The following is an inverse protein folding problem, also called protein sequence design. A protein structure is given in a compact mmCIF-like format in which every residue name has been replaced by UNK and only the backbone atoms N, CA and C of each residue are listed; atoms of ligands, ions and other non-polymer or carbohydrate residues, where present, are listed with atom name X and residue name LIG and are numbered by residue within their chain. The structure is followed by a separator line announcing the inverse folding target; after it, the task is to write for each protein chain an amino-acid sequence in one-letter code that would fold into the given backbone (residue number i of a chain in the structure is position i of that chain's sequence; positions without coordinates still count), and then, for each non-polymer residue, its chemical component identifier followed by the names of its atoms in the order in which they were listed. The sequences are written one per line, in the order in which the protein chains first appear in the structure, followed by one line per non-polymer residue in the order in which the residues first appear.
data_IF_113687284909
#
_entry.id   IF_113687284909
#
_cell.length_a   1.000
_cell.length_b   1.000
_cell.length_c   1.000
_cell.angle_alpha   90.00
_cell.angle_beta   90.00
_cell.angle_gamma   90.00
#
_symmetry.space_group_name_H-M   'P 1'
#
loop_
_entity.id
_entity.type
_entity.pdbx_description
1 polymer ?
#
# COMPACT_ATOMS: atom_id res chain seq x y z
N UNK A 1 -5.13 -1.12 3.06
CA UNK A 1 -5.60 -2.09 1.78
C UNK A 1 -6.16 -3.25 2.55
N UNK A 2 -6.98 -3.72 2.11
CA UNK A 2 -7.58 -4.91 2.45
C UNK A 2 -8.34 -5.69 1.15
N UNK A 3 -7.46 -5.93 -0.04
CA UNK A 3 -8.15 -6.68 -1.31
C UNK A 3 -8.04 -8.20 -1.05
N UNK A 4 -6.29 -8.36 -0.59
CA UNK A 4 -5.37 -9.79 -0.24
C UNK A 4 -6.14 -10.48 0.65
N UNK A 5 -7.24 -10.08 1.08
CA UNK A 5 -7.74 -10.68 2.58
C UNK A 5 -9.02 -11.43 1.89
N UNK A 6 -10.19 -10.59 0.80
CA UNK A 6 -10.98 -11.15 -0.31
C UNK A 6 -10.70 -12.85 -0.75
N UNK A 7 -9.52 -12.37 -1.94
CA UNK A 7 -8.79 -13.63 -2.24
C UNK A 7 -8.56 -14.91 -1.58
N UNK A 8 -7.90 -14.47 -0.68
CA UNK A 8 -7.72 -15.52 0.05
C UNK A 8 -8.92 -15.90 1.20
N UNK A 9 -9.67 -15.61 1.47
CA UNK A 9 -11.41 -15.65 2.48
C UNK A 9 -12.08 -16.45 1.27
N UNK A 10 -12.91 -16.11 0.47
CA UNK A 10 -13.53 -16.33 -0.92
C UNK A 10 -12.58 -17.42 -2.04
N UNK A 11 -11.76 -17.31 -2.19
CA UNK A 11 -11.21 -18.45 -3.09
C UNK A 11 -9.61 -18.45 -3.17
N UNK A 12 -9.27 -19.12 -1.81
CA UNK A 12 -8.34 -19.61 -1.73
C UNK A 12 -7.49 -20.44 -2.25
N UNK A 13 -8.27 -21.18 -3.56
CA UNK A 13 -7.81 -22.22 -4.25
C UNK A 13 -7.21 -21.60 -5.68
N UNK A 14 -7.97 -20.57 -5.87
CA UNK A 14 -7.03 -19.95 -7.45
C UNK A 14 -5.77 -19.58 -7.01
N UNK A 15 -5.78 -18.83 -5.17
CA UNK A 15 -4.46 -18.40 -4.98
C UNK A 15 -3.53 -19.81 -4.98
N UNK A 16 -3.62 -20.80 -4.37
CA UNK A 16 -3.43 -22.18 -4.77
C UNK A 16 -2.87 -22.83 -5.96
N UNK A 17 -3.77 -22.64 -6.75
CA UNK A 17 -3.04 -23.03 -8.47
C UNK A 17 -2.09 -21.72 -8.93
N UNK A 18 -2.26 -20.49 -8.91
CA UNK A 18 -1.68 -19.58 -9.07
C UNK A 18 -0.08 -19.64 -8.60
N UNK A 19 -0.11 -20.67 -7.31
CA UNK A 19 1.53 -20.47 -6.60
C UNK A 19 1.89 -21.51 -7.44
N UNK A 20 1.36 -22.31 -7.56
CA UNK A 20 1.80 -24.24 -8.42
C UNK A 20 2.54 -24.38 -9.82
N UNK A 21 1.44 -22.63 -10.58
CA UNK A 21 1.76 -22.43 -12.00
C UNK A 21 3.43 -21.65 -11.43
N UNK A 22 3.30 -20.69 -10.64
CA UNK A 22 4.54 -20.01 -10.89
C UNK A 22 5.39 -20.68 -10.40
N UNK A 23 5.47 -21.57 -9.49
CA UNK A 23 6.63 -22.60 -8.99
C UNK A 23 7.26 -23.36 -10.24
N UNK A 24 5.72 -23.80 -10.56
CA UNK A 24 6.37 -24.93 -12.25
C UNK A 24 7.63 -23.63 -13.04
N UNK A 25 7.00 -22.39 -13.54
CA UNK A 25 7.50 -21.58 -14.19
C UNK A 25 8.85 -21.43 -13.74
N UNK A 26 9.21 -21.32 -12.65
CA UNK A 26 10.58 -20.46 -11.73
C UNK A 26 11.36 -22.03 -11.28
N UNK A 27 11.05 -22.79 -11.40
CA UNK A 27 11.37 -24.52 -10.69
C UNK A 27 11.33 -24.57 -9.08
N UNK A 28 10.70 -23.00 -8.54
CA UNK A 28 10.81 -23.50 -6.83
C UNK A 28 9.91 -25.10 -6.38
N UNK A 29 10.41 -25.50 -6.06
CA UNK A 29 9.89 -26.77 -5.01
C UNK A 29 8.96 -26.26 -3.17
N UNK A 30 9.37 -25.27 -3.12
CA UNK A 30 8.70 -24.68 -1.92
C UNK A 30 8.13 -23.05 -2.18
N UNK A 31 7.28 -23.24 -1.76
CA UNK A 31 6.49 -21.72 -1.46
C UNK A 31 5.84 -21.55 0.15
N UNK A 32 6.26 -20.26 0.38
CA UNK A 32 5.68 -19.43 1.51
C UNK A 32 4.44 -18.32 1.27
N UNK A 33 3.30 -18.67 1.69
CA UNK A 33 2.44 -17.85 2.20
C UNK A 33 2.75 -17.24 3.44
N UNK A 34 3.31 -15.98 3.46
CA UNK A 34 3.52 -14.99 4.34
C UNK A 34 2.43 -14.16 4.86
N UNK A 35 1.33 -14.64 6.10
CA UNK A 35 0.44 -13.48 6.10
C UNK A 35 0.16 -12.86 6.93
N UNK A 36 -0.10 -11.73 7.36
CA UNK A 36 0.01 -10.54 8.25
C UNK A 36 -0.88 -11.45 9.92
N UNK A 37 -0.27 -11.17 11.25
CA UNK A 37 -0.65 -11.77 12.58
C UNK A 37 -2.20 -10.99 12.57
N UNK A 38 -2.44 -10.54 12.11
CA UNK A 38 -4.28 -9.71 12.59
C UNK A 38 -4.82 -10.70 11.50
N UNK A 39 -4.65 -11.67 10.54
CA UNK A 39 -5.74 -12.20 10.01
C UNK A 39 -5.39 -14.14 9.76
N UNK A 40 -5.73 -14.71 11.68
CA UNK A 40 -5.98 -15.88 11.97
C UNK A 40 -7.28 -16.70 11.19
N UNK A 41 -8.16 -15.82 11.12
CA UNK A 41 -9.06 -16.24 10.20
C UNK A 41 -8.70 -16.48 8.85
N UNK A 42 -7.78 -16.46 8.21
CA UNK A 42 -7.78 -16.37 6.65
C UNK A 42 -6.70 -17.62 6.87
N UNK A 43 -5.61 -17.08 7.70
CA UNK A 43 -4.84 -18.63 7.85
C UNK A 43 -4.81 -19.83 8.00
N UNK A 44 -6.38 -20.10 8.79
CA UNK A 44 -7.19 -21.01 9.02
C UNK A 44 -7.97 -21.45 7.38
N UNK A 45 -8.41 -20.25 6.59
CA UNK A 45 -8.91 -20.56 5.90
C UNK A 45 -7.51 -21.41 4.60
N UNK A 46 -6.41 -21.06 4.56
CA UNK A 46 -5.44 -20.90 3.79
C UNK A 46 -5.26 -22.41 4.06
N UNK A 47 -4.42 -23.26 5.55
CA UNK A 47 -4.04 -24.29 6.10
C UNK A 47 -5.41 -25.15 5.60
N UNK A 48 -6.82 -25.37 5.61
CA UNK A 48 -7.88 -25.66 5.15
C UNK A 48 -7.52 -26.39 3.46
N UNK A 49 -7.14 -24.87 2.88
CA UNK A 49 -7.53 -24.79 1.17
C UNK A 49 -6.47 -25.96 0.84
N UNK A 50 -5.03 -25.68 1.50
CA UNK A 50 -3.52 -26.44 1.43
C UNK A 50 -4.24 -27.67 2.18
N UNK A 51 -4.56 -28.23 2.49
CA UNK A 51 -4.99 -29.92 3.01
C UNK A 51 -6.02 -30.45 2.23
N UNK A 52 -6.88 -29.81 1.53
CA UNK A 52 -7.71 -30.33 0.97
C UNK A 52 -6.82 -30.38 -0.64
N UNK A 53 -5.96 -29.72 -0.87
CA UNK A 53 -5.14 -29.64 -2.19
C UNK A 53 -4.22 -30.55 -2.38
N UNK A 54 -3.54 -30.85 -1.14
CA UNK A 54 -3.09 -32.11 -0.86
C UNK A 54 -3.33 -33.49 -0.64
N UNK A 55 -4.33 -33.37 0.28
CA UNK A 55 -5.76 -34.74 0.08
C UNK A 55 -5.37 -35.37 -1.44
N UNK A 56 -5.85 -34.23 -2.18
CA UNK A 56 -5.64 -34.59 -3.58
C UNK A 56 -4.72 -35.00 -4.38
N UNK A 57 -3.39 -34.95 -4.04
CA UNK A 57 -2.08 -34.95 -4.82
C UNK A 57 -1.71 -33.74 -5.51
N UNK A 58 -2.53 -32.60 -5.50
CA UNK A 58 -2.36 -31.27 -5.90
C UNK A 58 -0.82 -30.54 -5.45
N UNK A 59 -1.02 -30.88 -4.18
CA UNK A 59 0.23 -29.94 -3.45
C UNK A 59 0.88 -30.89 -2.80
N UNK A 60 2.35 -30.94 -2.56
CA UNK A 60 3.49 -32.16 -2.26
C UNK A 60 3.23 -33.00 -3.34
N UNK A 61 3.53 -33.16 -4.62
CA UNK A 61 4.05 -33.89 -5.68
C UNK A 61 5.03 -33.21 -6.26
N UNK A 62 6.05 -32.47 -5.89
CA UNK A 62 7.14 -31.68 -6.12
C UNK A 62 7.19 -29.86 -6.00
N UNK A 63 5.93 -29.82 -5.17
CA UNK A 63 6.29 -28.39 -4.89
C UNK A 63 5.00 -28.79 -3.11
N UNK A 64 5.51 -28.13 -2.83
CA UNK A 64 5.07 -28.17 -1.04
C UNK A 64 4.76 -26.37 -0.85
N UNK A 65 3.59 -26.06 -0.19
CA UNK A 65 3.18 -24.82 0.31
C UNK A 65 3.04 -24.75 1.80
N UNK A 66 3.45 -23.84 2.30
CA UNK A 66 3.62 -23.61 4.22
C UNK A 66 3.09 -22.40 4.13
N UNK A 67 2.13 -22.19 5.17
CA UNK A 67 1.33 -20.93 6.03
C UNK A 67 2.43 -20.48 7.01
N UNK A 68 3.19 -19.30 6.39
CA UNK A 68 3.46 -19.07 7.64
C UNK A 68 3.12 -17.43 8.36
N UNK A 69 2.70 -17.47 10.04
CA UNK A 69 1.76 -15.86 10.50
C UNK A 69 2.59 -15.06 11.02
N UNK A 70 2.66 -14.01 10.03
CA UNK A 70 3.72 -13.03 11.12
C UNK A 70 3.10 -12.85 12.66
N UNK A 71 3.79 -11.32 12.81
CA UNK A 71 3.10 -10.87 14.12
C UNK A 71 2.49 -9.08 14.44
N UNK A 72 2.43 -8.37 13.12
CA UNK A 72 1.79 -7.41 12.82
C UNK A 72 2.52 -6.55 12.70
N UNK A 73 3.68 -6.40 12.15
CA UNK A 73 4.35 -5.26 11.48
C UNK A 73 4.33 -4.94 9.93
N UNK A 74 3.90 -4.04 9.62
CA UNK A 74 3.94 -3.18 8.21
C UNK A 74 4.86 -3.82 7.31
N UNK A 75 6.21 -3.47 8.41
CA UNK A 75 7.46 -3.59 7.30
C UNK A 75 7.80 -4.91 6.66
N UNK A 76 7.27 -6.15 7.70
CA UNK A 76 7.09 -7.52 6.88
C UNK A 76 6.72 -7.67 5.89
N UNK A 77 6.00 -7.08 5.22
CA UNK A 77 5.20 -6.48 3.87
C UNK A 77 6.01 -6.31 2.68
N UNK A 78 7.05 -5.78 3.49
CA UNK A 78 8.58 -5.39 2.40
C UNK A 78 9.30 -6.77 1.65
N UNK A 79 9.79 -7.06 0.60
CA UNK A 79 9.92 -8.18 0.02
C UNK A 79 11.13 -8.53 0.44
N UNK A 80 12.00 -7.94 1.32
CA UNK A 80 13.62 -8.40 1.82
C UNK A 80 13.32 -8.31 3.43
N UNK A 81 12.39 -7.36 3.66
CA UNK A 81 11.82 -7.44 5.04
C UNK A 81 11.07 -8.81 5.56
N UNK A 82 10.32 -9.16 4.58
CA UNK A 82 9.38 -10.10 4.68
C UNK A 82 10.35 -12.08 4.71
N UNK A 83 11.62 -12.07 3.82
CA UNK A 83 12.22 -12.81 3.67
C UNK A 83 13.00 -13.02 5.08
N UNK A 84 13.45 -11.68 5.84
CA UNK A 84 14.15 -11.62 6.95
C UNK A 84 13.30 -12.25 8.12
N UNK A 85 12.04 -11.53 8.12
CA UNK A 85 11.14 -12.19 9.23
C UNK A 85 10.69 -13.67 8.82
N UNK A 86 10.69 -14.23 7.82
CA UNK A 86 10.43 -15.37 7.71
C UNK A 86 11.82 -16.20 8.12
N UNK A 87 12.99 -15.59 7.59
CA UNK A 87 13.87 -16.45 8.20
C UNK A 87 14.15 -16.58 9.76
N UNK A 88 13.15 -16.36 11.00
CA UNK A 88 13.34 -15.69 12.21
C UNK A 88 14.04 -15.06 13.05
N UNK A 89 14.54 -14.13 11.90
CA UNK A 89 15.30 -12.82 12.56
C UNK A 89 14.07 -11.47 12.41
N UNK A 90 14.81 -10.34 13.06
CA UNK A 90 13.81 -9.18 12.88
C UNK A 90 13.95 -8.74 11.38
N UNK A 91 12.49 -8.09 11.05
CA UNK A 91 11.96 -7.69 9.65
C UNK A 91 13.32 -6.47 9.43
N UNK A 92 14.55 -6.73 8.95
CA UNK A 92 15.16 -5.36 8.84
C UNK A 92 15.57 -5.77 7.31
N UNK A 93 15.20 -4.90 6.68
CA UNK A 93 15.19 -5.21 4.91
C UNK A 93 16.92 -5.16 4.71
N UNK A 94 16.98 -5.83 3.55
CA UNK A 94 18.31 -6.42 3.02
C UNK A 94 18.71 -4.88 2.26
N UNK A 95 19.84 -5.03 2.26
CA UNK A 95 20.37 -3.73 0.96
C UNK A 95 20.77 -4.37 -0.33
N UNK A 96 20.21 -4.06 -1.08
CA UNK A 96 20.50 -4.79 -2.62
C UNK A 96 21.56 -3.85 -3.39
N UNK A 97 22.36 -4.59 -3.73
CA UNK A 97 22.47 -5.88 -4.14
C UNK A 97 23.12 -6.62 -2.66
N UNK A 98 23.27 -7.80 -2.59
CA UNK A 98 22.39 -9.40 -3.50
C UNK A 98 20.71 -9.04 -3.80
N UNK A 99 20.17 -9.27 -5.05
CA UNK A 99 18.81 -9.13 -5.14
C UNK A 99 18.55 -10.70 -4.78
N UNK A 100 16.84 -10.92 -4.21
CA UNK A 100 16.71 -12.25 -3.56
C UNK A 100 16.06 -12.85 -4.27
N UNK A 101 16.32 -12.62 -5.53
CA UNK A 101 16.47 -13.74 -7.14
C UNK A 101 17.78 -14.50 -7.41
N UNK A 102 18.71 -13.90 -6.51
CA UNK A 102 19.89 -14.63 -6.82
C UNK A 102 20.02 -15.59 -4.91
N UNK A 103 20.14 -14.60 -3.96
CA UNK A 103 20.11 -14.39 -2.63
C UNK A 103 19.10 -14.14 -1.70
N UNK A 104 18.11 -15.06 -1.84
CA UNK A 104 16.78 -14.98 -1.01
C UNK A 104 16.66 -15.23 0.09
N UNK A 105 15.30 -16.33 0.62
CA UNK A 105 15.08 -17.18 1.35
C UNK A 105 16.30 -17.91 1.68
N UNK A 106 16.67 -18.23 2.93
CA UNK A 106 17.73 -19.13 3.30
C UNK A 106 19.03 -18.94 2.64
N UNK A 107 19.38 -18.33 2.11
CA UNK A 107 20.35 -18.30 0.37
C UNK A 107 19.62 -18.99 -0.50
N UNK A 108 18.57 -19.74 -0.79
CA UNK A 108 17.96 -19.73 -2.01
C UNK A 108 17.55 -18.58 -2.87
N UNK A 109 18.06 -18.58 -4.59
CA UNK A 109 16.90 -17.77 -4.88
C UNK A 109 15.52 -17.74 -4.64
N UNK A 110 14.90 -16.77 -4.87
CA UNK A 110 13.31 -16.33 -3.85
C UNK A 110 13.14 -14.99 -4.95
N UNK A 111 11.60 -15.42 -4.92
CA UNK A 111 10.62 -14.24 -5.87
C UNK A 111 9.70 -14.01 -4.75
N UNK A 112 9.15 -12.63 -4.68
CA UNK A 112 7.99 -12.42 -3.92
C UNK A 112 7.16 -11.72 -4.64
N UNK A 113 5.81 -12.58 -4.53
CA UNK A 113 4.62 -11.88 -5.15
C UNK A 113 3.62 -11.81 -4.41
N UNK A 114 2.81 -10.40 -4.64
CA UNK A 114 1.54 -10.35 -4.27
C UNK A 114 0.27 -10.72 -4.58
N UNK A 115 -0.22 -11.10 -3.89
CA UNK A 115 -1.32 -12.50 -3.90
C UNK A 115 -2.33 -12.37 -5.23
N UNK A 116 -2.91 -11.08 -5.00
CA UNK A 116 -3.40 -10.73 -6.62
C UNK A 116 -3.04 -11.04 -7.83
N UNK A 117 -1.66 -10.70 -7.76
CA UNK A 117 -0.46 -10.57 -8.96
C UNK A 117 -0.77 -12.66 -9.06
N UNK A 118 -0.29 -13.42 -8.41
CA UNK A 118 -0.64 -14.94 -8.06
C UNK A 118 -2.36 -15.30 -8.46
N UNK A 119 -3.28 -14.42 -8.24
CA UNK A 119 -4.50 -15.02 -8.55
C UNK A 119 -4.85 -14.99 -10.02
N UNK A 120 -3.80 -13.54 -10.79
CA UNK A 120 -4.35 -13.62 -12.09
C UNK A 120 -3.45 -14.48 -13.00
N UNK A 121 -2.48 -15.81 -12.42
CA UNK A 121 -2.28 -16.09 -13.61
C UNK A 121 -2.62 -17.30 -13.71
N UNK A 122 -4.02 -17.68 -13.27
CA UNK A 122 -4.77 -19.00 -14.06
C UNK A 122 -6.02 -18.34 -14.67
N UNK A 123 -6.31 -17.18 -14.62
CA UNK A 123 -6.50 -16.59 -15.74
C UNK A 123 -6.01 -16.44 -17.17
N UNK A 124 -4.41 -15.75 -16.82
CA UNK A 124 -3.76 -15.58 -17.58
C UNK A 124 -3.37 -17.17 -18.52
N UNK A 125 -3.08 -18.21 -17.91
CA UNK A 125 -2.76 -19.82 -18.31
C UNK A 125 -3.62 -20.16 -19.10
N UNK A 126 -4.89 -20.26 -18.40
CA UNK A 126 -6.36 -20.88 -19.21
C UNK A 126 -6.87 -19.99 -20.21
N UNK A 127 -6.84 -18.52 -20.20
CA UNK A 127 -7.40 -17.92 -21.66
C UNK A 127 -6.51 -17.33 -22.83
N UNK A 128 -4.63 -17.09 -22.43
CA UNK A 128 -4.27 -17.14 -23.15
C UNK A 128 -3.31 -15.70 -22.70
N UNK A 129 -2.44 -14.99 -22.83
CA UNK A 129 -1.79 -13.76 -22.95
C UNK A 129 -2.06 -12.60 -23.90
N UNK A 130 -2.72 -13.27 -24.95
CA UNK A 130 -3.36 -12.19 -25.88
C UNK A 130 -4.47 -12.02 -25.20
N UNK A 131 -5.22 -12.79 -24.66
CA UNK A 131 -6.68 -12.12 -23.98
C UNK A 131 -6.91 -11.01 -22.57
N UNK A 132 -5.28 -11.37 -22.05
CA UNK A 132 -5.64 -10.72 -20.69
C UNK A 132 -4.87 -9.02 -21.53
N UNK A 133 -4.04 -9.44 -22.80
CA UNK A 133 -3.71 -8.05 -22.97
C UNK A 133 -5.08 -7.33 -23.69
N UNK A 134 -5.97 -7.56 -24.10
CA UNK A 134 -7.12 -6.85 -24.13
C UNK A 134 -7.77 -6.18 -23.33
N UNK A 135 -7.75 -6.60 -22.47
CA UNK A 135 -8.35 -5.90 -20.71
C UNK A 135 -7.38 -4.92 -20.81
N UNK A 136 -7.91 -3.86 -20.43
CA UNK A 136 -7.79 -2.14 -19.52
C UNK A 136 -6.82 -1.63 -21.11
N UNK A 137 -5.61 -0.97 -20.66
CA UNK A 137 -5.15 0.06 -21.97
C UNK A 137 -3.58 -0.58 -22.04
N UNK A 138 -3.00 0.13 -23.09
CA UNK A 138 -1.65 -0.21 -23.29
C UNK A 138 -0.97 0.15 -22.31
N UNK A 139 0.35 -0.81 -22.11
CA UNK A 139 1.08 -0.39 -20.83
C UNK A 139 0.35 -0.43 -19.31
N UNK A 140 -0.83 -0.68 -18.87
CA UNK A 140 -1.66 -1.29 -18.20
C UNK A 140 -2.97 -2.24 -18.33
N UNK A 141 -2.09 -3.56 -18.45
CA UNK A 141 -3.13 -4.41 -19.18
C UNK A 141 -3.70 -5.41 -18.06
N UNK A 142 -4.66 -5.95 -18.05
CA UNK A 142 -5.65 -6.90 -17.14
C UNK A 142 -6.60 -6.07 -16.47
N UNK A 143 -7.03 -6.81 -15.17
CA UNK A 143 -8.11 -6.01 -14.59
C UNK A 143 -7.13 -5.85 -12.96
N UNK A 144 -7.87 -4.99 -11.98
CA UNK A 144 -7.39 -4.54 -10.98
C UNK A 144 -7.93 -4.70 -9.48
N UNK A 145 -7.89 -5.33 -8.75
CA UNK A 145 -8.65 -5.47 -7.25
C UNK A 145 -8.35 -3.90 -6.74
N UNK A 146 -9.38 -3.30 -6.73
CA UNK A 146 -8.97 -1.81 -5.66
C UNK A 146 -9.66 -1.90 -4.20
N UNK A 147 -9.94 -1.16 -3.40
CA UNK A 147 -10.49 -1.06 -1.57
C UNK A 147 -10.63 0.54 -1.93
N UNK A 148 -11.77 0.89 -1.17
CA UNK A 148 -12.58 2.56 -1.32
C UNK A 148 -12.93 2.12 -0.14
N UNK A 149 -12.36 3.18 0.43
CA UNK A 149 -12.79 3.70 2.04
C UNK A 149 -12.51 5.17 2.31
N UNK A 150 -13.08 5.66 3.36
CA UNK A 150 -13.84 6.94 3.70
C UNK A 150 -14.77 7.00 3.26
N UNK A 151 -15.91 7.97 3.96
CA UNK A 151 -16.84 8.51 3.61
C UNK A 151 -17.76 8.64 2.10
N UNK A 152 -18.00 7.11 2.01
CA UNK A 152 -18.36 6.87 0.47
C UNK A 152 -19.56 6.22 0.87
N UNK A 153 -21.03 6.17 -0.25
CA UNK A 153 -22.09 5.13 0.34
C UNK A 153 -21.63 3.65 0.24
N UNK A 154 -20.93 3.28 -0.58
CA UNK A 154 -20.61 1.84 -0.75
C UNK A 154 -19.22 1.70 -0.71
N UNK A 155 -18.47 1.89 0.54
CA UNK A 155 -17.04 1.14 0.87
C UNK A 155 -17.01 -0.17 0.65
N UNK A 156 -15.64 -0.33 0.33
CA UNK A 156 -15.46 -1.63 -0.25
C UNK A 156 -14.85 -2.57 -1.38
N UNK A 157 -14.34 -3.42 -1.81
CA UNK A 157 -13.89 -3.47 -2.84
C UNK A 157 -14.34 -3.81 -4.29
N UNK A 158 -13.95 -3.43 -5.58
CA UNK A 158 -14.29 -3.82 -6.82
C UNK A 158 -12.67 -3.93 -7.66
N UNK A 159 -13.21 -4.91 -8.62
CA UNK A 159 -12.38 -5.53 -9.89
C UNK A 159 -13.09 -4.90 -10.88
N UNK A 160 -11.95 -3.92 -11.75
CA UNK A 160 -12.34 -3.70 -13.23
C UNK A 160 -10.82 -3.36 -14.12
N UNK A 161 -10.87 -3.84 -15.07
CA UNK A 161 -10.26 -3.34 -16.34
C UNK A 161 -9.53 -2.17 -16.00
N UNK A 162 -8.04 -1.95 -16.08
CA UNK A 162 -7.06 -1.03 -15.47
C UNK A 162 -7.36 0.19 -16.40
N UNK A 163 -7.71 1.69 -16.59
CA UNK A 163 -7.76 2.51 -17.36
C UNK A 163 -9.08 2.70 -17.62
N UNK A 164 -9.62 1.81 -17.55
CA UNK A 164 -11.54 2.05 -18.24
C UNK A 164 -12.29 2.98 -17.19
N UNK A 165 -12.20 3.04 -16.24
CA UNK A 165 -12.62 3.82 -15.56
C UNK A 165 -11.73 4.87 -14.59
N UNK A 166 -12.19 6.33 -14.64
CA UNK A 166 -11.82 7.74 -13.87
C UNK A 166 -11.78 7.54 -12.31
N UNK A 167 -10.68 7.77 -11.64
CA UNK A 167 -11.04 7.86 -9.98
C UNK A 167 -12.66 8.80 -9.44
N UNK A 168 -13.14 9.18 -10.42
CA UNK A 168 -14.29 10.12 -10.25
C UNK A 168 -15.05 8.93 -10.02
N UNK A 169 -15.38 8.74 -11.62
CA UNK A 169 -16.51 7.49 -11.98
C UNK A 169 -16.22 5.92 -10.66
N UNK A 170 -15.38 5.75 -10.27
CA UNK A 170 -15.06 5.13 -9.56
C UNK A 170 -16.00 5.09 -8.22
N UNK A 171 -15.76 6.62 -7.79
CA UNK A 171 -16.70 7.14 -6.28
C UNK A 171 -18.09 7.51 -6.90
N UNK A 172 -18.01 8.03 -7.50
CA UNK A 172 -19.40 8.63 -7.98
C UNK A 172 -20.25 7.62 -8.30
N UNK A 173 -20.10 6.61 -9.74
CA UNK A 173 -20.68 5.56 -10.07
C UNK A 173 -20.70 4.09 -10.18
N UNK A 174 -19.67 3.77 -9.07
CA UNK A 174 -19.47 2.72 -8.26
C UNK A 174 -19.44 2.40 -7.10
N UNK A 175 -19.21 3.50 -6.03
CA UNK A 175 -19.05 3.76 -5.01
C UNK A 175 -20.30 4.33 -4.46
N UNK A 176 -20.70 4.96 -5.21
CA UNK A 176 -22.22 5.79 -5.27
C UNK A 176 -22.47 7.20 -4.16
N UNK A 177 -21.02 7.68 -4.95
CA UNK A 177 -20.62 8.70 -4.31
C UNK A 177 -20.45 8.93 -2.74
N UNK A 178 -20.01 10.67 -2.22
CA UNK A 178 -19.95 10.38 -0.57
C UNK A 178 -21.34 10.77 -0.14
N UNK A 179 -20.79 10.05 1.33
CA UNK A 179 -21.96 9.79 1.83
C UNK A 179 -22.30 11.26 2.58
N UNK A 180 -23.52 11.70 2.17
CA UNK A 180 -24.50 12.95 3.14
C UNK A 180 -24.35 13.81 1.87
N UNK A 181 -23.74 13.77 0.62
CA UNK A 181 -23.49 14.73 -0.18
C UNK A 181 -22.34 15.43 -0.26
N UNK A 182 -21.82 15.49 0.45
CA UNK A 182 -20.14 16.89 0.95
C UNK A 182 -19.41 16.17 -0.08
N UNK A 183 -18.97 17.33 -0.48
CA UNK A 183 -17.89 17.49 -1.56
C UNK A 183 -16.33 16.68 -0.87
N UNK A 184 -15.83 16.21 -2.22
CA UNK A 184 -14.78 15.45 -2.00
C UNK A 184 -13.21 16.72 -1.82
N UNK A 185 -12.36 16.16 -0.87
CA UNK A 185 -11.20 17.27 -0.58
C UNK A 185 -10.27 16.67 -1.52
N UNK A 186 -9.80 15.22 -1.49
CA UNK A 186 -8.94 14.64 -2.05
C UNK A 186 -9.27 13.34 -1.93
N UNK A 187 -8.30 12.55 -2.77
CA UNK A 187 -8.20 11.20 -2.69
C UNK A 187 -6.87 10.59 -2.94
N UNK A 188 -6.58 9.43 -2.21
CA UNK A 188 -5.32 8.68 -1.85
C UNK A 188 -5.89 7.41 -2.82
N UNK A 189 -5.08 7.55 -3.80
CA UNK A 189 -5.50 6.31 -5.02
C UNK A 189 -4.75 4.97 -5.13
N UNK A 190 -3.56 4.67 -3.97
CA UNK A 190 -2.94 3.62 -4.02
C UNK A 190 -3.38 2.50 -2.94
N UNK A 191 -2.84 3.77 -2.05
CA UNK A 191 -2.84 3.41 -0.42
C UNK A 191 -2.26 4.25 0.22
N UNK A 192 -1.50 4.65 1.78
CA UNK A 192 -1.47 5.66 2.81
C UNK A 192 0.01 6.37 2.01
N UNK A 193 0.54 5.35 1.08
CA UNK A 193 2.48 5.50 1.17
C UNK A 193 2.12 6.38 -0.51
N UNK A 194 0.90 6.72 -1.19
CA UNK A 194 0.78 7.40 -2.38
C UNK A 194 0.61 8.75 -2.26
N UNK A 195 0.78 9.80 -2.82
CA UNK A 195 0.58 11.08 -3.04
C UNK A 195 -0.54 11.37 -3.25
N UNK A 196 -1.41 12.11 -2.44
CA UNK A 196 -2.80 12.86 -2.60
C UNK A 196 -3.10 13.19 -3.65
N UNK A 197 -4.47 13.02 -4.46
CA UNK A 197 -5.04 14.13 -5.87
C UNK A 197 -5.78 14.67 -5.36
N UNK A 198 -5.68 16.11 -5.07
CA UNK A 198 -7.06 17.27 -4.75
C UNK A 198 -8.00 16.83 -6.04
N UNK A 199 -9.16 17.56 -5.74
CA UNK A 199 -10.45 17.20 -6.03
C UNK A 199 -10.65 17.67 -7.30
N UNK A 200 -9.76 18.65 -7.85
CA UNK A 200 -9.57 18.89 -9.37
C UNK A 200 -8.94 18.07 -10.36
N UNK A 201 -8.31 17.07 -9.94
CA UNK A 201 -7.43 15.84 -10.44
C UNK A 201 -8.04 14.69 -10.44
N UNK A 202 -9.25 14.51 -10.07
CA UNK A 202 -10.30 12.83 -10.16
C UNK A 202 -10.58 12.24 -11.37
N UNK A 203 -10.34 13.31 -12.26
CA UNK A 203 -10.82 12.65 -13.79
C UNK A 203 -9.81 12.16 -14.07
N UNK A 204 -8.40 11.93 -13.68
CA UNK A 204 -7.65 10.60 -14.04
C UNK A 204 -8.08 9.29 -14.32
N UNK A 205 -7.66 8.88 -15.11
CA UNK A 205 -8.05 7.53 -15.32
C UNK A 205 -6.78 6.02 -14.42
N UNK A 206 -7.97 4.85 -14.06
CA UNK A 206 -6.87 4.64 -12.97
C UNK A 206 -5.93 2.91 -13.52
N UNK A 207 -4.86 3.86 -14.35
CA UNK A 207 -4.06 2.73 -14.73
C UNK A 207 -2.58 3.35 -14.21
N UNK A 208 -1.51 2.48 -14.51
CA UNK A 208 -0.20 2.93 -13.64
C UNK A 208 0.15 4.51 -14.35
N UNK A 209 0.27 4.80 -16.24
CA UNK A 209 1.06 5.69 -16.36
C UNK A 209 0.25 7.26 -16.56
N UNK A 210 -1.14 7.33 -16.14
CA UNK A 210 -1.73 8.40 -16.04
C UNK A 210 -1.95 8.69 -14.50
N UNK A 211 -2.06 7.58 -13.38
CA UNK A 211 -1.62 8.17 -12.38
C UNK A 211 -0.10 8.65 -11.67
N UNK A 212 0.56 8.36 -12.74
CA UNK A 212 1.88 8.83 -12.48
C UNK A 212 2.35 9.79 -12.58
N UNK A 213 1.36 10.08 -14.32
CA UNK A 213 1.51 11.62 -14.90
C UNK A 213 0.98 12.31 -14.12
N UNK A 214 -0.36 12.34 -13.41
CA UNK A 214 -1.10 13.49 -12.35
C UNK A 214 -0.07 13.55 -11.07
N UNK A 215 1.46 12.58 -10.76
CA UNK A 215 2.28 13.12 -9.67
C UNK A 215 2.02 11.92 -8.73
N UNK A 216 1.17 10.88 -9.02
CA UNK A 216 0.43 9.78 -7.77
C UNK A 216 0.84 8.30 -8.30
N UNK A 217 0.43 7.62 -7.51
CA UNK A 217 0.52 5.77 -8.30
C UNK A 217 -0.58 5.30 -8.07
N UNK A 218 -0.52 4.33 -8.29
CA UNK A 218 -1.77 3.04 -8.55
C UNK A 218 -1.46 2.40 -7.12
N UNK A 219 0.06 2.22 -6.48
CA UNK A 219 0.15 1.45 -5.48
C UNK A 219 -0.36 -0.10 -5.05
N UNK A 220 -0.90 -0.24 -4.38
CA UNK A 220 -1.58 -1.52 -3.39
C UNK A 220 -3.34 -1.40 -3.89
N UNK A 221 -3.03 -0.54 -4.46
CA UNK A 221 -5.10 -0.61 -4.84
C UNK A 221 -6.20 0.05 -3.56
N UNK A 222 -5.18 0.33 -2.64
CA UNK A 222 -5.66 0.90 -0.79
C UNK A 222 -6.87 2.85 -0.74
N UNK A 223 -7.60 2.71 -1.93
CA UNK A 223 -8.35 4.19 -1.99
C UNK A 223 -8.82 4.69 -0.74
N UNK A 224 -8.46 6.02 -0.45
CA UNK A 224 -8.95 6.33 0.54
C UNK A 224 -9.40 7.82 -0.07
N UNK A 225 -11.00 8.05 0.30
CA UNK A 225 -11.25 9.40 -0.14
C UNK A 225 -11.48 10.36 1.38
N UNK A 226 -11.11 11.61 0.99
CA UNK A 226 -11.19 12.54 2.04
C UNK A 226 -12.09 13.55 1.81
N UNK A 227 -13.04 13.91 2.23
CA UNK A 227 -13.97 14.94 2.35
C UNK A 227 -13.66 16.12 2.33
N UNK A 228 -14.79 17.69 2.42
CA UNK A 228 -14.43 18.93 2.67
C UNK A 228 -14.37 18.94 4.22
N UNK A 229 -14.72 18.48 5.09
CA UNK A 229 -15.01 18.58 6.83
C UNK A 229 -13.66 17.90 7.16
N UNK A 230 -12.42 17.06 6.28
CA UNK A 230 -11.37 16.47 6.95
C UNK A 230 -10.43 17.33 7.08
N UNK A 231 -9.55 17.69 8.48
CA UNK A 231 -8.94 18.49 8.93
C UNK A 231 -7.14 18.00 8.27
N UNK A 232 -6.80 18.30 6.90
CA UNK A 232 -5.65 18.04 6.34
C UNK A 232 -4.06 17.75 7.20
N UNK A 233 -3.63 18.73 8.31
CA UNK A 233 -3.46 18.24 9.49
C UNK A 233 -3.07 17.41 10.18
N UNK A 234 -4.27 17.28 10.41
CA UNK A 234 -4.81 15.79 10.90
C UNK A 234 -5.03 14.38 10.67
N UNK A 235 -5.29 14.41 9.53
CA UNK A 235 -4.54 13.57 8.15
C UNK A 235 -3.17 13.08 8.08
N UNK A 236 -2.64 13.90 7.73
CA UNK A 236 -1.30 14.03 7.61
C UNK A 236 -0.57 13.72 8.65
N UNK A 237 -0.77 13.96 10.02
CA UNK A 237 -0.16 13.77 11.24
C UNK A 237 -0.72 11.94 11.70
N UNK A 238 -1.95 11.33 10.80
CA UNK A 238 -2.25 10.05 11.55
C UNK A 238 -1.30 9.54 10.40
N UNK A 239 -1.19 9.86 9.10
CA UNK A 239 -0.47 8.93 8.33
C UNK A 239 1.14 9.24 8.75
N UNK A 240 1.70 9.78 9.43
CA UNK A 240 2.92 10.14 9.72
C UNK A 240 3.34 9.25 10.78
N UNK A 241 2.28 9.58 11.76
CA UNK A 241 2.07 8.41 12.91
C UNK A 241 2.34 6.87 13.17
N UNK A 242 1.80 6.17 11.84
CA UNK A 242 1.38 5.16 11.19
C UNK A 242 2.89 4.87 10.93
N UNK A 243 3.23 5.21 9.92
CA UNK A 243 4.78 5.36 9.14
C UNK A 243 6.12 5.35 10.43
N UNK A 244 5.99 6.57 11.37
CA UNK A 244 6.79 6.34 12.30
C UNK A 244 6.99 5.26 13.26
N UNK A 245 5.50 4.69 13.53
CA UNK A 245 5.25 3.62 14.69
C UNK A 245 5.77 2.41 13.64
N UNK A 246 5.42 2.01 12.47
CA UNK A 246 5.76 1.24 11.41
C UNK A 246 7.19 0.85 10.86
N UNK A 247 7.70 2.28 11.48
CA UNK A 247 9.27 2.05 11.10
C UNK A 247 9.91 1.11 11.62
N UNK A 248 11.06 -0.26 11.08
CA UNK A 248 11.88 -1.04 11.57
C UNK A 248 12.82 -0.30 12.41
N UNK A 249 13.43 1.19 12.07
CA UNK A 249 14.31 2.04 12.86
C UNK A 249 15.50 1.57 12.01
N UNK A 250 15.96 0.71 10.99
CA UNK A 250 17.36 0.27 10.41
C UNK A 250 18.20 1.24 10.02
N UNK A 251 17.70 2.70 9.25
CA UNK A 251 18.30 3.50 8.48
C UNK A 251 17.78 4.65 9.27
N UNK A 252 18.85 5.47 9.51
CA UNK A 252 18.93 6.69 10.61
C UNK A 252 17.77 7.80 9.76
N UNK A 253 17.86 7.84 8.60
CA UNK A 253 16.88 9.00 7.38
C UNK A 253 15.29 8.81 8.03
N UNK A 254 15.46 7.32 7.86
CA UNK A 254 14.10 6.93 8.19
C UNK A 254 13.19 7.13 9.92
N UNK A 255 14.08 6.50 10.84
CA UNK A 255 14.51 6.23 11.79
C UNK A 255 14.42 7.26 12.49
N UNK A 256 14.71 8.44 12.11
CA UNK A 256 14.36 9.56 13.06
C UNK A 256 13.98 11.09 12.50
N UNK A 257 13.84 10.67 10.76
CA UNK A 257 13.19 11.78 9.74
C UNK A 257 11.83 11.57 10.13
N UNK A 258 11.28 10.28 10.45
CA UNK A 258 9.72 9.81 10.11
C UNK A 258 9.35 10.07 11.76
N UNK A 259 10.16 9.95 13.07
CA UNK A 259 9.67 10.42 14.55
C UNK A 259 9.31 12.07 14.34
N UNK A 260 10.65 12.73 13.23
CA UNK A 260 10.70 14.24 13.38
C UNK A 260 9.66 14.89 13.19
N UNK A 261 9.24 14.56 11.62
CA UNK A 261 7.82 14.67 10.80
C UNK A 261 6.65 14.39 11.70
N UNK A 262 6.88 13.13 12.36
CA UNK A 262 5.39 13.32 13.41
C UNK A 262 5.29 14.51 14.80
N UNK A 263 6.47 14.44 15.59
CA UNK A 263 6.41 15.37 16.48
C UNK A 263 6.40 16.78 16.00
N UNK A 264 6.34 17.43 14.29
CA UNK A 264 6.11 18.79 13.98
C UNK A 264 4.81 18.60 13.88
N UNK A 265 4.45 17.69 13.35
CA UNK A 265 3.20 17.72 13.07
C UNK A 265 2.36 17.69 14.14
N UNK A 266 2.28 16.72 15.58
CA UNK A 266 1.62 17.27 16.76
C UNK A 266 1.90 18.65 16.99
N UNK A 267 2.85 19.01 17.07
CA UNK A 267 3.21 20.34 17.58
C UNK A 267 2.34 21.45 16.53
N UNK A 268 1.99 21.08 14.69
CA UNK A 268 1.58 22.47 14.26
C UNK A 268 -0.26 22.21 14.55
N UNK A 269 -0.37 20.68 15.03
CA UNK A 269 -1.91 20.29 15.05
C UNK A 269 -2.56 20.69 16.67
N UNK A 270 -1.43 20.77 17.63
CA UNK A 270 -1.59 21.25 18.58
C UNK A 270 -1.34 22.94 18.99
N UNK A 271 -1.37 23.97 17.42
CA UNK A 271 -1.36 25.42 17.56
C UNK A 271 -0.08 26.16 17.91
N UNK A 272 1.25 25.48 18.23
CA UNK A 272 2.30 25.51 18.48
C UNK A 272 3.00 25.54 17.45
N UNK A 273 2.79 25.70 15.86
CA UNK A 273 3.76 25.63 14.52
C UNK A 273 3.98 27.12 14.68
N UNK A 274 5.32 26.70 13.99
CA UNK A 274 5.77 28.03 13.59
C UNK A 274 5.81 28.56 11.75
N UNK A 275 5.93 29.47 11.34
CA UNK A 275 5.61 30.15 10.09
C UNK A 275 6.75 28.82 9.17
N UNK A 276 7.71 29.00 9.53
CA UNK A 276 8.88 28.10 8.69
C UNK A 276 8.87 26.49 8.96
N UNK A 277 7.87 26.05 9.97
CA UNK A 277 7.74 24.60 9.96
C UNK A 277 6.69 24.17 9.19
N UNK A 278 6.41 24.87 8.05
CA UNK A 278 5.87 24.00 6.67
C UNK A 278 7.39 23.54 6.15
N UNK A 279 7.91 24.80 5.50
CA UNK A 279 9.06 24.55 4.72
C UNK A 279 10.01 23.28 5.13
N UNK A 280 10.26 24.02 6.61
CA UNK A 280 11.30 22.62 7.41
C UNK A 280 10.58 21.14 7.46
N UNK A 281 9.41 20.62 7.22
CA UNK A 281 8.06 19.74 7.70
C UNK A 281 8.53 19.49 6.07
N UNK A 282 8.62 19.80 4.74
CA UNK A 282 8.93 19.62 3.64
C UNK A 282 10.57 19.36 3.53
N UNK A 283 11.16 19.94 4.01
CA UNK A 283 13.06 19.48 3.53
C UNK A 283 12.91 18.67 4.62
N UNK A 284 12.56 17.71 5.90
CA UNK A 284 12.78 16.65 6.37
C UNK A 284 12.13 15.47 5.67
N UNK A 285 11.12 15.50 5.16
CA UNK A 285 10.26 14.55 4.08
C UNK A 285 11.02 14.23 2.84
N UNK A 286 12.28 15.69 2.35
CA UNK A 286 12.76 15.48 1.46
C UNK A 286 14.12 14.44 1.64
N UNK A 287 14.87 14.88 3.19
CA UNK A 287 15.69 14.27 3.32
C UNK A 287 15.39 13.08 3.88
N UNK A 288 14.78 12.53 3.99
CA UNK A 288 14.24 10.85 3.94
C UNK A 288 14.13 10.43 2.14
N UNK A 289 13.50 10.71 1.30
CA UNK A 289 12.90 10.52 -0.12
C UNK A 289 14.09 9.74 -0.59
N UNK A 290 14.09 9.05 -0.95
CA UNK A 290 15.52 8.11 -2.17
C UNK A 290 16.78 7.49 -1.28
N UNK A 291 17.11 8.10 0.21
CA UNK A 291 17.98 8.02 0.81
C UNK A 291 17.69 6.52 2.28
N UNK A 292 16.94 5.66 1.95
CA UNK A 292 16.66 4.61 3.18
C UNK A 292 16.98 3.29 2.01
N UNK A 293 16.93 2.54 3.48
CA UNK A 293 17.77 1.03 2.78
C UNK A 293 16.41 0.57 1.79
N UNK A 294 15.05 0.81 2.02
CA UNK A 294 13.77 0.46 1.44
C UNK A 294 12.22 1.49 1.43
N UNK A 295 11.42 0.96 0.48
CA UNK A 295 10.63 1.56 0.06
C UNK A 295 9.87 2.36 0.94
N UNK A 296 9.73 1.71 2.46
CA UNK A 296 9.43 2.17 3.67
C UNK A 296 9.27 4.31 3.96
N UNK A 297 10.98 4.67 3.81
CA UNK A 297 10.98 5.86 3.76
C UNK A 297 10.16 6.94 2.24
N UNK A 298 10.52 6.43 1.38
CA UNK A 298 9.42 7.69 0.65
C UNK A 298 7.95 6.90 0.80
N UNK A 299 7.60 6.08 1.19
CA UNK A 299 5.92 5.94 1.38
C UNK A 299 5.60 6.38 2.55
N UNK A 300 6.87 7.42 3.68
CA UNK A 300 6.26 8.22 4.90
C UNK A 300 6.41 9.95 4.33
N UNK A 301 7.42 9.57 3.36
CA UNK A 301 7.87 10.99 3.14
C UNK A 301 7.25 11.39 2.15
N UNK A 302 6.05 11.05 1.24
CA UNK A 302 5.63 11.46 -0.28
C UNK A 302 3.76 11.53 0.15
N UNK A 303 3.29 11.20 0.94
CA UNK A 303 2.37 11.26 1.33
C UNK A 303 2.30 12.82 2.11
N UNK A 304 3.39 12.84 3.13
CA UNK A 304 3.31 14.18 3.87
C UNK A 304 3.73 15.45 2.64
N UNK A 305 4.93 15.09 1.61
CA UNK A 305 5.40 16.40 0.58
C UNK A 305 4.30 16.48 -0.21
N UNK A 306 2.79 15.24 -0.78
CA UNK A 306 1.95 15.73 -1.55
C UNK A 306 1.11 17.01 -0.62
N UNK A 307 0.29 16.21 0.45
CA UNK A 307 -0.62 17.16 1.36
C UNK A 307 0.42 18.71 1.59
N UNK A 308 1.22 18.85 2.15
CA UNK A 308 2.07 20.00 1.58
C UNK A 308 1.86 20.66 0.94
N UNK A 309 2.22 19.92 -0.23
CA UNK A 309 2.08 20.76 -1.65
C UNK A 309 0.36 20.79 -2.01
N UNK A 310 -0.19 20.21 -2.18
CA UNK A 310 -1.54 20.64 -2.18
C UNK A 310 -2.44 21.66 -1.30
N UNK A 311 -2.30 21.11 -0.01
CA UNK A 311 -3.43 22.13 0.78
C UNK A 311 -2.21 22.65 1.66
N UNK A 312 -1.35 23.45 1.23
CA UNK A 312 0.39 24.05 1.86
C UNK A 312 -0.97 25.25 2.80
N UNK A 313 -2.13 25.42 2.27
CA UNK A 313 -2.70 26.93 2.99
C UNK A 313 -3.36 26.34 4.44
N UNK A 314 -3.84 25.28 4.72
CA UNK A 314 -4.72 24.44 5.95
C UNK A 314 -3.04 24.48 6.69
N UNK A 315 -1.97 24.57 6.17
CA UNK A 315 -0.66 23.78 7.29
C UNK A 315 -0.05 25.28 7.88
N UNK A 316 -0.61 26.16 6.56
CA UNK A 316 -0.02 27.66 7.11
C UNK A 316 -0.71 28.17 8.34
N UNK A 317 -2.39 27.78 7.98
CA UNK A 317 -3.43 28.57 8.80
C UNK A 317 -2.88 28.04 10.43
N UNK A 318 -2.41 26.55 10.52
CA UNK A 318 -2.57 26.14 11.40
C UNK A 318 -1.27 26.62 12.40
N UNK A 319 -0.33 26.80 11.79
CA UNK A 319 0.71 27.41 12.42
C UNK A 319 0.36 28.90 12.65
N UNK A 320 -0.61 29.78 12.36
CA UNK A 320 -0.93 31.11 12.76
C UNK A 320 -1.88 30.92 13.78
N UNK A 321 -2.70 30.35 13.96
CA UNK A 321 -3.63 30.37 15.10
C UNK A 321 -3.47 30.58 16.73
N UNK A 322 -2.29 30.01 16.80
CA UNK A 322 -1.33 31.26 18.10
C UNK A 322 -1.15 32.32 18.08
N UNK A 323 -0.72 33.23 16.61
CA UNK A 323 0.16 34.18 16.55
C UNK A 323 -0.78 35.28 17.33
N UNK A 324 -1.87 35.29 17.94
CA UNK A 324 -2.95 36.39 18.20
C UNK A 324 -3.23 36.02 19.42
N UNK A 325 -2.48 35.13 19.91
CA UNK A 325 -2.82 34.64 21.48
C UNK A 325 -2.19 34.69 22.44
N UNK A 326 -1.76 35.80 23.82
CA UNK A 326 -1.27 35.89 24.80
C UNK A 326 0.09 36.10 24.59
N UNK A 327 -0.07 37.24 24.92
CA UNK A 327 1.17 38.43 25.36
C UNK A 327 0.05 38.03 26.70
N UNK A 328 0.75 37.34 27.95
CA UNK A 328 0.14 38.24 29.41
C UNK A 328 1.47 38.06 30.08
N UNK A 329 2.35 39.21 30.00
CA UNK A 329 2.21 39.89 31.98
C UNK A 329 2.14 38.71 32.72
#
# INVERSE_FOLDING_TARGET
TFKDRQLIQYDPHLLIEGILISCLATGAKTAYIYIRGEMPLSAKILQRAIAEARAKGYVGRGVEIYVHRGAGAYICGEETGLIESLEGKRAYPRIKPPFPAVVGLFGCPTVVNNVETLCNIPHIVNRGAAWYRTLGVPGSTGTRLVCVSGPVQRPGYYEFEMGKLTMRQLIEDVCGGVKGGRKIKGVIPGGSSMPVLPADKLDVALDFESLRKAGTMAGSGGIIVLTEDVDIVDATLNVSQFYAHESCGQCTPCREGTLWMEKMLHRIKAGHGRPEDVDLLFEVADNIDGKTICPLGEAAAWPVKAFLKNFRSEFEAACKKNGNGSSHE
#
